data_IF_665276567004
#
_entry.id   IF_665276567004
#
_cell.length_a   1.000
_cell.length_b   1.000
_cell.length_c   1.000
_cell.angle_alpha   90.00
_cell.angle_beta   90.00
_cell.angle_gamma   90.00
#
_symmetry.space_group_name_H-M   'P 1'
#
loop_
_entity.id
_entity.type
_entity.pdbx_description
1 polymer ?
#
# COMPACT_ATOMS: atom_id res chain seq x y z
N UNK A 1 9.76 -19.20 -23.68
CA UNK A 1 9.91 -17.95 -23.51
C UNK A 1 8.95 -17.13 -22.37
N UNK A 2 8.63 -18.04 -21.19
CA UNK A 2 8.04 -17.69 -19.89
C UNK A 2 8.65 -18.36 -18.97
N UNK A 3 10.00 -19.03 -19.32
CA UNK A 3 10.98 -18.93 -18.17
C UNK A 3 12.15 -18.28 -18.00
N UNK A 4 12.62 -17.44 -18.75
CA UNK A 4 13.65 -16.54 -18.42
C UNK A 4 13.06 -15.53 -17.92
N UNK A 5 11.88 -15.03 -18.07
CA UNK A 5 11.44 -13.95 -17.12
C UNK A 5 10.87 -13.93 -15.35
N UNK A 6 11.22 -15.20 -14.91
CA UNK A 6 11.16 -15.60 -13.65
C UNK A 6 12.28 -15.81 -12.96
N UNK A 7 13.07 -16.12 -13.72
CA UNK A 7 14.95 -16.60 -13.74
C UNK A 7 15.47 -14.58 -12.90
N UNK A 8 14.79 -13.98 -13.99
CA UNK A 8 15.66 -12.71 -14.23
C UNK A 8 14.54 -11.56 -12.61
N UNK A 9 13.63 -12.04 -12.01
CA UNK A 9 12.90 -11.61 -10.87
C UNK A 9 14.19 -11.85 -10.21
N UNK A 10 14.30 -13.39 -9.66
CA UNK A 10 14.91 -13.83 -8.88
C UNK A 10 16.15 -13.13 -8.22
N UNK A 11 17.08 -12.49 -9.49
CA UNK A 11 18.12 -12.11 -9.14
C UNK A 11 18.10 -10.86 -9.26
N UNK A 12 16.72 -9.85 -9.09
CA UNK A 12 16.81 -8.39 -8.72
C UNK A 12 15.99 -8.24 -7.23
N UNK A 13 15.57 -9.14 -6.79
CA UNK A 13 15.41 -8.55 -5.40
C UNK A 13 16.33 -9.07 -4.59
N UNK A 14 17.60 -10.10 -4.97
CA UNK A 14 18.78 -10.20 -4.02
C UNK A 14 19.84 -9.03 -4.32
N UNK A 15 19.90 -8.10 -5.30
CA UNK A 15 20.70 -6.90 -5.45
C UNK A 15 19.38 -5.80 -4.93
N UNK A 16 18.73 -5.81 -4.77
CA UNK A 16 17.93 -4.80 -3.96
C UNK A 16 17.76 -4.54 -1.91
N UNK A 17 18.46 -5.94 -1.82
CA UNK A 17 18.52 -6.53 -0.73
C UNK A 17 19.95 -6.07 -0.09
N UNK A 18 21.14 -6.07 -0.88
CA UNK A 18 22.52 -5.81 -0.70
C UNK A 18 22.71 -4.43 -0.98
N UNK A 19 22.00 -3.70 -1.39
CA UNK A 19 21.96 -2.10 -1.56
C UNK A 19 21.47 -1.42 -0.45
N UNK A 20 20.16 -2.22 0.71
CA UNK A 20 19.45 -1.33 1.66
C UNK A 20 20.77 -1.32 2.99
N UNK A 21 21.44 -2.29 2.95
CA UNK A 21 22.62 -2.31 4.35
C UNK A 21 23.69 -1.98 4.05
N UNK A 22 23.96 -0.89 3.28
CA UNK A 22 25.52 0.12 3.09
C UNK A 22 24.92 1.37 3.08
N UNK A 23 23.90 1.97 3.84
CA UNK A 23 23.36 3.62 4.28
C UNK A 23 22.84 3.18 5.55
N UNK A 24 23.25 2.89 6.84
CA UNK A 24 22.75 3.28 8.02
C UNK A 24 23.90 4.17 8.62
N UNK A 25 23.81 4.98 7.93
CA UNK A 25 24.33 6.32 9.44
C UNK A 25 23.64 8.04 8.73
N UNK A 26 22.79 7.92 9.56
CA UNK A 26 22.12 9.52 10.02
C UNK A 26 21.47 9.78 11.09
N UNK A 27 21.99 10.29 12.37
CA UNK A 27 21.48 10.69 13.48
C UNK A 27 20.25 11.25 14.13
N UNK A 28 18.92 11.06 14.43
CA UNK A 28 17.72 11.71 14.94
C UNK A 28 18.03 11.27 16.69
N UNK A 29 17.55 12.66 17.23
CA UNK A 29 17.02 12.45 18.46
C UNK A 29 16.22 12.35 18.92
N UNK A 30 16.35 11.72 20.28
CA UNK A 30 15.22 11.17 21.22
C UNK A 30 14.43 12.14 22.10
N UNK A 31 13.27 11.92 22.20
CA UNK A 31 12.72 12.95 23.28
C UNK A 31 12.06 11.74 24.08
N UNK A 32 11.97 12.15 25.10
CA UNK A 32 11.28 10.79 26.73
C UNK A 32 9.97 11.20 26.66
N UNK A 33 9.47 10.15 26.65
CA UNK A 33 7.65 10.35 27.52
C UNK A 33 7.69 9.00 28.02
N UNK A 34 7.07 9.22 29.66
CA UNK A 34 6.72 8.10 30.77
C UNK A 34 5.32 7.47 30.67
N UNK A 35 5.30 6.34 31.33
CA UNK A 35 3.98 5.61 30.95
C UNK A 35 3.10 5.95 32.13
N UNK A 36 1.95 5.44 31.12
CA UNK A 36 0.73 5.02 32.51
C UNK A 36 0.55 3.85 31.60
N UNK A 37 0.68 2.37 32.66
CA UNK A 37 0.03 1.24 32.26
C UNK A 37 -1.78 0.87 32.83
N UNK A 38 -2.32 0.75 31.77
CA UNK A 38 -3.87 0.77 31.85
C UNK A 38 -4.35 -0.13 30.71
N UNK A 39 -4.92 -0.60 30.91
CA UNK A 39 -6.15 -1.59 29.73
C UNK A 39 -6.99 -0.66 29.51
N UNK A 40 -6.90 0.06 28.15
CA UNK A 40 -7.60 0.85 27.68
C UNK A 40 -8.66 0.19 26.74
N UNK A 41 -9.75 -0.91 26.66
CA UNK A 41 -10.78 -0.50 25.63
C UNK A 41 -11.39 0.70 25.11
N UNK A 42 -11.16 0.64 23.83
CA UNK A 42 -11.49 1.39 23.58
C UNK A 42 -12.65 0.93 22.44
N UNK A 43 -13.84 1.66 22.71
CA UNK A 43 -15.12 1.75 22.17
C UNK A 43 -15.04 1.58 20.51
N UNK A 44 -15.75 0.48 20.27
CA UNK A 44 -16.81 0.45 18.52
C UNK A 44 -16.50 2.08 17.87
N UNK A 45 -16.15 1.54 16.17
CA UNK A 45 -17.26 2.35 15.63
C UNK A 45 -17.12 1.03 13.98
N UNK A 46 -18.68 0.62 13.99
CA UNK A 46 -19.10 -0.64 13.38
C UNK A 46 -18.80 -0.23 11.42
N UNK A 47 -17.46 -0.64 11.08
CA UNK A 47 -17.28 -0.52 9.65
C UNK A 47 -17.73 -1.41 8.64
N UNK A 48 -19.08 -1.96 8.66
CA UNK A 48 -19.94 -2.85 7.49
C UNK A 48 -20.04 -1.61 7.10
N UNK A 49 -19.61 -1.68 5.63
CA UNK A 49 -20.35 -1.45 4.00
C UNK A 49 -21.96 -1.08 4.52
N UNK A 50 -22.30 0.50 4.37
CA UNK A 50 -23.26 1.17 4.35
C UNK A 50 -23.50 2.19 3.40
N UNK A 51 -22.73 3.25 3.32
CA UNK A 51 -22.83 4.48 3.03
C UNK A 51 -22.63 4.63 1.28
N UNK A 52 -21.13 4.02 1.01
CA UNK A 52 -21.15 3.76 -0.40
C UNK A 52 -22.39 2.95 -1.40
N UNK A 53 -23.29 2.28 -1.02
CA UNK A 53 -24.10 2.21 -1.73
C UNK A 53 -25.43 2.68 -1.95
N UNK A 54 -25.00 4.23 -1.39
CA UNK A 54 -26.52 5.22 -1.83
C UNK A 54 -25.95 6.23 -2.54
N UNK A 55 -25.81 5.92 -3.85
CA UNK A 55 -25.77 6.68 -5.41
C UNK A 55 -26.63 5.30 -6.07
N UNK A 56 -27.54 4.83 -5.93
CA UNK A 56 -28.75 4.27 -6.69
C UNK A 56 -29.15 5.58 -7.63
N UNK A 57 -28.81 5.99 -8.85
CA UNK A 57 -29.15 7.11 -9.65
C UNK A 57 -28.88 6.82 -11.34
N UNK A 58 -29.70 6.13 -11.84
CA UNK A 58 -29.11 5.81 -13.38
C UNK A 58 -27.94 5.35 -13.69
N UNK A 59 -27.86 3.81 -13.84
CA UNK A 59 -26.54 3.60 -14.56
C UNK A 59 -26.96 1.87 -14.88
N UNK A 60 -26.98 1.22 -15.70
CA UNK A 60 -27.21 -0.21 -16.53
C UNK A 60 -26.52 -1.48 -15.68
N UNK A 61 -26.94 -2.29 -16.04
CA UNK A 61 -26.93 -3.63 -15.55
C UNK A 61 -25.01 -3.44 -14.64
N UNK A 62 -24.84 -4.43 -13.90
CA UNK A 62 -23.81 -4.55 -12.97
C UNK A 62 -22.71 -5.33 -14.14
N UNK A 63 -23.42 -6.29 -14.91
CA UNK A 63 -22.89 -6.69 -16.01
C UNK A 63 -22.24 -5.85 -17.25
N UNK A 64 -23.26 -4.58 -17.25
CA UNK A 64 -22.35 -3.74 -18.29
C UNK A 64 -21.49 -2.77 -18.14
N UNK A 65 -21.39 -2.77 -16.91
CA UNK A 65 -20.26 -1.71 -15.99
C UNK A 65 -18.91 -2.46 -16.33
N UNK A 66 -19.32 -4.12 -15.54
CA UNK A 66 -17.83 -4.85 -15.77
C UNK A 66 -17.24 -5.11 -17.03
N UNK A 67 -18.35 -5.20 -17.87
CA UNK A 67 -18.18 -5.28 -19.61
C UNK A 67 -17.43 -4.10 -19.87
N UNK A 68 -17.86 -3.14 -19.90
CA UNK A 68 -17.08 -1.67 -20.16
C UNK A 68 -16.00 -1.30 -19.53
N UNK A 69 -15.91 -1.72 -18.09
CA UNK A 69 -14.29 -1.97 -18.20
C UNK A 69 -13.44 -2.51 -18.34
N UNK A 70 -13.75 -3.61 -19.18
CA UNK A 70 -12.90 -4.37 -19.56
C UNK A 70 -12.32 -4.13 -21.00
N UNK A 71 -13.52 -3.49 -21.69
CA UNK A 71 -13.23 -3.43 -23.02
C UNK A 71 -11.91 -1.85 -23.04
N UNK A 72 -12.17 -1.03 -21.93
CA UNK A 72 -11.64 -0.25 -21.42
C UNK A 72 -9.69 -0.73 -21.74
N UNK A 73 -9.91 -1.83 -20.40
CA UNK A 73 -8.52 -2.03 -20.18
C UNK A 73 -8.01 -2.85 -21.67
N UNK A 74 -8.67 -3.89 -22.19
CA UNK A 74 -8.12 -4.43 -23.54
C UNK A 74 -7.72 -3.28 -24.21
N UNK A 75 -8.64 -2.02 -24.79
CA UNK A 75 -7.82 -0.93 -25.74
C UNK A 75 -6.56 -0.64 -25.02
N UNK A 76 -6.18 0.26 -23.50
CA UNK A 76 -5.32 0.19 -23.22
C UNK A 76 -4.44 -0.17 -22.92
N UNK A 77 -4.02 -1.34 -22.46
CA UNK A 77 -3.01 -2.62 -23.16
C UNK A 77 -1.93 -2.38 -24.50
N UNK A 78 -3.02 -1.96 -25.30
CA UNK A 78 -2.60 -1.61 -27.01
C UNK A 78 -1.92 -0.45 -27.16
N UNK A 79 -2.20 0.44 -26.43
CA UNK A 79 -1.88 1.40 -26.91
C UNK A 79 0.32 1.43 -26.39
N UNK A 80 0.63 2.42 -27.25
CA UNK A 80 2.27 2.59 -27.18
C UNK A 80 2.56 3.51 -26.71
N UNK A 81 3.55 4.60 -26.05
CA UNK A 81 4.10 5.18 -26.06
C UNK A 81 4.66 6.24 -27.46
N UNK A 82 6.02 5.06 -28.13
CA UNK A 82 6.18 5.38 -29.53
C UNK A 82 5.46 5.70 -30.20
N UNK A 83 4.05 4.94 -30.47
CA UNK A 83 2.76 5.52 -31.63
C UNK A 83 2.93 6.58 -31.27
N UNK A 84 3.11 7.80 -30.74
CA UNK A 84 2.28 9.29 -30.10
C UNK A 84 3.30 10.03 -30.28
N UNK A 85 3.20 11.10 -31.05
CA UNK A 85 4.11 11.74 -30.90
C UNK A 85 3.85 13.39 -30.26
N UNK A 86 3.06 13.12 -29.24
CA UNK A 86 2.75 13.91 -27.85
C UNK A 86 1.80 13.32 -26.64
N UNK A 87 1.92 13.82 -25.85
CA UNK A 87 1.37 13.70 -24.09
C UNK A 87 -0.06 13.67 -25.05
N UNK A 88 -0.42 14.90 -24.93
CA UNK A 88 -2.08 14.32 -25.57
C UNK A 88 -2.54 14.10 -26.38
N UNK A 89 -1.75 13.52 -27.55
CA UNK A 89 -1.99 12.39 -28.84
C UNK A 89 -1.93 11.15 -28.09
N UNK A 90 -1.64 10.63 -27.57
CA UNK A 90 -1.47 9.42 -26.56
C UNK A 90 -2.67 9.68 -25.24
N UNK A 91 -3.16 10.74 -24.73
CA UNK A 91 -4.33 10.44 -23.86
C UNK A 91 -5.56 10.66 -24.87
N UNK A 92 -5.14 11.04 -25.65
CA UNK A 92 -6.52 11.16 -26.93
C UNK A 92 -6.80 9.60 -26.96
N UNK A 93 -6.02 8.71 -27.46
CA UNK A 93 -5.87 7.60 -27.49
C UNK A 93 -6.96 6.71 -26.08
N UNK A 94 -5.98 6.78 -25.57
CA UNK A 94 -6.32 6.01 -24.13
C UNK A 94 -7.34 6.34 -23.64
N UNK A 95 -8.25 7.57 -24.01
CA UNK A 95 -9.43 7.86 -23.27
C UNK A 95 -10.30 7.77 -24.78
N UNK A 96 -10.53 7.56 -26.01
CA UNK A 96 -11.16 7.55 -26.83
C UNK A 96 -12.47 6.74 -26.89
N UNK A 97 -12.46 5.75 -25.80
CA UNK A 97 -13.74 5.00 -25.44
C UNK A 97 -14.36 4.90 -24.31
N UNK A 98 -13.64 5.92 -24.16
CA UNK A 98 -14.53 6.55 -22.21
C UNK A 98 -15.22 7.51 -21.76
N UNK A 99 -16.51 7.32 -21.47
CA UNK A 99 -17.55 8.27 -21.60
C UNK A 99 -17.85 8.84 -20.60
N UNK A 100 -16.83 8.81 -19.46
CA UNK A 100 -16.86 9.12 -18.29
C UNK A 100 -15.72 9.71 -17.19
N UNK A 101 -15.80 10.75 -16.43
CA UNK A 101 -14.44 11.07 -15.78
C UNK A 101 -13.78 10.58 -15.25
N UNK A 102 -14.48 9.02 -14.86
CA UNK A 102 -13.82 8.26 -13.84
C UNK A 102 -13.36 7.21 -14.73
N UNK A 103 -13.98 6.99 -15.78
CA UNK A 103 -13.66 6.15 -16.84
C UNK A 103 -11.87 6.40 -17.33
N UNK A 104 -11.77 7.94 -17.95
CA UNK A 104 -10.81 8.44 -18.13
C UNK A 104 -9.75 8.34 -17.11
N UNK A 105 -10.07 8.53 -15.75
CA UNK A 105 -8.89 8.83 -15.09
C UNK A 105 -8.30 7.05 -14.39
N UNK A 106 -9.57 5.98 -14.64
CA UNK A 106 -8.91 4.70 -14.61
C UNK A 106 -8.13 4.38 -15.53
N UNK A 107 -8.42 5.09 -17.08
CA UNK A 107 -7.28 4.28 -18.14
C UNK A 107 -6.34 5.18 -18.15
N UNK A 108 -6.09 6.16 -17.72
CA UNK A 108 -4.85 6.81 -17.66
C UNK A 108 -4.02 5.86 -16.46
N UNK A 109 -4.44 5.86 -15.33
CA UNK A 109 -4.25 5.21 -14.31
C UNK A 109 -3.70 3.76 -14.42
N UNK A 110 -4.23 2.80 -15.56
CA UNK A 110 -4.01 2.05 -15.66
C UNK A 110 -2.98 2.02 -16.84
N UNK A 111 -2.74 2.99 -17.71
CA UNK A 111 -1.53 2.84 -18.61
C UNK A 111 -0.44 3.45 -17.88
N UNK A 112 -0.32 4.48 -17.13
CA UNK A 112 1.03 4.63 -16.35
C UNK A 112 1.31 3.57 -15.12
N UNK A 113 0.69 3.00 -14.63
CA UNK A 113 1.07 1.96 -13.55
C UNK A 113 0.96 1.01 -14.00
N UNK A 114 0.61 0.17 -15.65
CA UNK A 114 0.70 -1.01 -16.23
C UNK A 114 2.61 -1.09 -17.14
N UNK A 115 3.08 0.23 -17.22
CA UNK A 115 4.12 0.55 -18.03
C UNK A 115 5.76 -0.15 -17.47
N UNK A 116 6.47 -1.11 -17.85
CA UNK A 116 7.51 -1.54 -17.41
C UNK A 116 8.57 -0.50 -18.03
N UNK A 117 8.98 0.01 -16.49
CA UNK A 117 10.30 0.95 -16.41
C UNK A 117 11.59 0.22 -17.29
N UNK A 118 11.88 -0.61 -16.78
CA UNK A 118 13.07 -1.84 -17.12
C UNK A 118 13.06 -1.46 -18.77
N UNK A 119 12.27 -1.65 -19.46
CA UNK A 119 11.87 -1.20 -21.26
C UNK A 119 12.53 0.57 -21.70
N UNK A 120 11.28 1.41 -20.56
CA UNK A 120 12.28 2.38 -20.83
C UNK A 120 13.47 2.80 -20.49
N UNK A 121 14.39 2.46 -19.86
CA UNK A 121 15.96 3.11 -19.69
C UNK A 121 16.77 2.86 -20.53
N UNK A 122 16.30 1.54 -21.42
CA UNK A 122 17.40 1.49 -22.70
C UNK A 122 16.69 2.00 -24.06
N UNK A 123 15.43 3.11 -24.39
CA UNK A 123 15.01 3.41 -25.16
C UNK A 123 15.96 4.53 -25.44
N UNK A 124 16.02 4.91 -26.96
CA UNK A 124 16.86 6.46 -27.26
C UNK A 124 15.47 7.20 -27.70
N UNK A 125 15.97 8.44 -27.17
CA UNK A 125 14.41 9.33 -27.31
C UNK A 125 15.26 10.46 -28.03
N UNK A 126 14.42 11.23 -29.11
CA UNK A 126 15.65 11.99 -29.69
C UNK A 126 14.38 13.61 -29.56
N UNK A 127 13.27 13.74 -29.05
CA UNK A 127 12.06 14.94 -28.55
C UNK A 127 11.96 14.82 -26.96
N UNK A 128 12.55 15.37 -25.97
CA UNK A 128 12.22 15.51 -24.86
C UNK A 128 10.65 15.32 -24.31
N UNK A 129 10.15 15.93 -25.17
CA UNK A 129 8.60 16.25 -24.88
C UNK A 129 7.44 15.12 -25.00
N UNK A 130 8.26 14.12 -26.10
CA UNK A 130 7.41 12.99 -26.36
C UNK A 130 6.90 12.44 -25.36
N UNK A 131 6.00 11.08 -25.06
CA UNK A 131 5.57 9.97 -24.26
C UNK A 131 6.18 9.31 -23.94
N UNK A 132 7.32 8.93 -24.97
CA UNK A 132 8.06 8.32 -24.84
C UNK A 132 9.23 8.63 -23.99
N UNK A 133 9.76 9.41 -24.25
CA UNK A 133 10.94 10.41 -23.27
C UNK A 133 10.36 11.02 -21.83
N UNK A 134 8.92 10.88 -21.85
CA UNK A 134 8.37 10.97 -20.27
C UNK A 134 8.87 9.96 -19.48
N UNK A 135 7.96 8.61 -20.05
CA UNK A 135 8.60 7.68 -19.52
C UNK A 135 9.96 7.02 -19.31
N UNK A 136 11.13 7.61 -19.78
CA UNK A 136 12.29 7.32 -19.73
C UNK A 136 12.56 8.34 -18.63
N UNK A 137 12.31 9.76 -18.73
CA UNK A 137 12.16 10.77 -17.40
C UNK A 137 12.17 9.87 -15.92
N UNK A 138 10.79 9.53 -16.06
CA UNK A 138 10.20 8.37 -15.14
C UNK A 138 10.75 6.98 -14.62
N UNK A 139 11.54 6.62 -15.84
CA UNK A 139 12.44 5.08 -15.70
C UNK A 139 13.98 5.91 -14.83
N UNK A 140 14.63 7.00 -15.09
CA UNK A 140 15.52 8.00 -14.34
C UNK A 140 15.36 8.72 -13.51
N UNK A 141 14.31 8.49 -12.62
CA UNK A 141 13.66 9.36 -11.47
C UNK A 141 13.90 10.61 -12.15
N UNK A 142 13.93 11.50 -12.96
CA UNK A 142 14.05 12.96 -13.00
C UNK A 142 12.37 13.33 -13.13
N UNK A 143 11.30 12.73 -13.21
CA UNK A 143 10.07 13.33 -12.73
C UNK A 143 9.82 12.17 -12.57
N UNK A 144 8.48 12.35 -11.62
CA UNK A 144 7.37 11.22 -10.80
C UNK A 144 6.02 10.75 -11.62
N UNK A 145 5.44 9.87 -11.20
CA UNK A 145 4.29 8.71 -11.35
C UNK A 145 3.08 9.85 -11.20
N UNK A 146 3.11 10.25 -10.33
CA UNK A 146 2.32 11.42 -9.51
C UNK A 146 2.28 12.83 -10.72
N UNK A 147 3.33 13.62 -10.96
CA UNK A 147 3.64 14.58 -11.95
C UNK A 147 3.24 14.20 -13.40
N UNK A 148 3.85 12.77 -14.03
CA UNK A 148 3.16 12.40 -15.68
C UNK A 148 2.27 11.86 -15.64
N UNK A 149 0.84 11.21 -14.15
CA UNK A 149 -0.73 11.29 -13.69
C UNK A 149 -0.81 12.62 -13.36
N UNK A 150 -0.81 13.67 -13.38
CA UNK A 150 -1.40 14.73 -13.54
C UNK A 150 -0.83 15.64 -14.53
N UNK A 151 0.18 15.33 -15.55
CA UNK A 151 -0.13 15.77 -16.92
C UNK A 151 -0.83 15.26 -17.56
N UNK A 152 -1.04 14.19 -17.56
CA UNK A 152 -2.03 12.82 -18.87
C UNK A 152 -3.34 13.58 -18.41
N UNK A 153 -4.23 13.71 -17.12
CA UNK A 153 -5.00 13.97 -16.22
C UNK A 153 -5.63 15.37 -17.01
N UNK A 154 -4.43 16.30 -16.92
CA UNK A 154 -4.92 17.73 -17.40
C UNK A 154 -5.57 17.02 -19.07
N UNK A 155 -4.42 16.55 -19.53
CA UNK A 155 -5.03 16.77 -21.52
C UNK A 155 -6.38 15.89 -21.87
N UNK A 156 -6.80 15.04 -20.69
CA UNK A 156 -7.86 14.22 -20.35
C UNK A 156 -9.38 15.38 -20.02
N UNK A 157 -8.63 16.39 -19.41
CA UNK A 157 -9.81 17.56 -19.01
C UNK A 157 -9.96 17.56 -17.94
N UNK A 158 -9.33 16.71 -16.80
CA UNK A 158 -9.52 16.48 -15.33
C UNK A 158 -8.68 17.14 -14.69
N UNK A 159 -9.92 17.62 -13.53
CA UNK A 159 -8.96 18.48 -12.53
C UNK A 159 -8.28 18.17 -11.87
N UNK A 160 -6.81 17.63 -11.87
CA UNK A 160 -5.92 16.56 -10.98
C UNK A 160 -4.93 17.60 -9.66
N UNK A 161 -4.69 17.19 -8.87
CA UNK A 161 -3.93 17.79 -7.78
C UNK A 161 -2.79 16.86 -7.65
N UNK A 162 -1.51 17.50 -7.13
CA UNK A 162 -0.28 16.61 -6.48
C UNK A 162 -0.24 16.77 -5.15
N UNK A 163 -0.74 15.70 -4.74
CA UNK A 163 -0.43 15.82 -2.91
C UNK A 163 0.80 15.10 -2.52
N UNK A 164 1.55 16.13 -2.28
CA UNK A 164 2.81 15.55 -1.09
C UNK A 164 2.35 15.18 0.00
N UNK A 165 3.39 14.31 0.44
CA UNK A 165 3.11 13.91 2.05
C UNK A 165 3.82 12.60 2.27
N UNK A 166 3.80 11.57 3.66
CA UNK A 166 4.47 10.60 3.95
C UNK A 166 4.02 9.26 3.51
N UNK A 167 4.05 8.56 3.14
CA UNK A 167 3.74 6.72 2.93
C UNK A 167 4.59 5.88 3.75
N UNK A 168 3.45 5.09 4.36
CA UNK A 168 4.06 3.59 5.28
C UNK A 168 4.47 2.76 3.63
N UNK A 169 5.50 3.01 2.99
CA UNK A 169 5.65 2.09 1.39
C UNK A 169 6.08 0.66 2.12
N UNK A 170 6.12 0.06 0.95
CA UNK A 170 6.60 -1.05 1.20
C UNK A 170 8.01 -1.58 2.48
N UNK A 171 8.86 -0.73 2.34
CA UNK A 171 10.24 -1.06 3.16
C UNK A 171 9.74 0.06 4.61
N UNK A 172 9.02 0.01 4.73
CA UNK A 172 8.36 0.94 5.93
C UNK A 172 8.34 0.06 7.35
N UNK A 173 8.61 -0.10 8.11
CA UNK A 173 8.44 -1.04 9.70
C UNK A 173 7.82 -0.31 10.41
N UNK A 174 7.41 -0.69 11.40
CA UNK A 174 6.73 0.02 12.47
C UNK A 174 7.55 0.46 13.66
N UNK A 175 7.13 1.68 14.42
CA UNK A 175 8.24 2.16 14.94
C UNK A 175 8.83 2.69 14.86
N UNK A 176 9.45 2.91 13.28
CA UNK A 176 10.57 4.09 12.63
C UNK A 176 10.10 5.23 13.13
N UNK A 177 11.23 6.36 12.88
CA UNK A 177 11.15 7.25 13.32
C UNK A 177 10.25 8.22 12.25
N UNK A 178 9.01 9.15 12.78
CA UNK A 178 8.30 10.04 11.98
C UNK A 178 9.50 11.08 11.66
N UNK A 179 9.20 11.18 9.75
CA UNK A 179 9.65 11.68 8.77
C UNK A 179 11.31 11.94 7.93
N UNK A 180 11.74 10.34 8.19
CA UNK A 180 12.58 9.34 6.94
C UNK A 180 12.47 9.95 5.82
N UNK A 181 13.70 10.46 5.12
CA UNK A 181 13.21 10.80 3.95
C UNK A 181 12.79 9.86 2.96
N UNK A 182 13.10 8.50 3.53
CA UNK A 182 12.95 7.25 3.01
C UNK A 182 11.17 7.37 2.82
N UNK A 183 10.55 8.31 3.90
CA UNK A 183 8.95 7.79 3.73
C UNK A 183 7.93 9.45 2.92
N UNK A 184 9.18 10.13 1.84
CA UNK A 184 8.19 10.91 1.75
C UNK A 184 8.33 10.27 0.30
N UNK A 185 6.90 10.89 -0.47
CA UNK A 185 6.12 10.29 -1.69
C UNK A 185 5.00 11.70 -2.18
N UNK A 186 4.27 11.32 -3.32
CA UNK A 186 3.72 12.25 -3.79
C UNK A 186 2.38 11.10 -4.54
N UNK A 187 1.35 11.76 -4.56
CA UNK A 187 0.29 10.88 -5.47
C UNK A 187 -0.44 12.07 -6.31
N UNK A 188 -1.57 11.63 -6.09
CA UNK A 188 -3.06 12.45 -6.51
C UNK A 188 -4.03 12.09 -6.53
N UNK A 189 -4.85 13.60 -5.95
CA UNK A 189 -6.52 13.54 -5.95
C UNK A 189 -7.03 14.04 -7.49
N UNK A 190 -7.78 13.47 -7.95
CA UNK A 190 -8.75 13.55 -9.23
C UNK A 190 -10.01 14.29 -8.64
N UNK A 191 -10.52 15.39 -9.39
CA UNK A 191 -12.19 15.44 -9.05
C UNK A 191 -12.85 14.72 -10.34
N UNK A 192 -14.03 14.07 -9.40
CA UNK A 192 -14.52 13.31 -10.40
C UNK A 192 -16.26 13.65 -9.93
N UNK A 193 -17.32 14.00 -10.43
CA UNK A 193 -18.96 13.95 -10.15
C UNK A 193 -18.47 14.78 -8.93
N UNK A 194 -18.05 16.20 -8.59
CA UNK A 194 -18.31 17.04 -8.07
C UNK A 194 -17.27 16.94 -6.48
N UNK A 195 -16.47 15.75 -6.47
CA UNK A 195 -15.64 15.52 -5.16
C UNK A 195 -14.85 14.63 -5.77
N UNK A 196 -13.48 14.62 -4.76
CA UNK A 196 -12.09 14.15 -5.41
C UNK A 196 -11.95 13.11 -4.98
N UNK A 197 -11.38 11.96 -5.44
CA UNK A 197 -10.92 10.64 -5.03
C UNK A 197 -9.01 10.65 -5.52
N UNK A 198 -8.73 9.83 -4.28
CA UNK A 198 -6.97 9.63 -4.27
C UNK A 198 -7.13 8.40 -5.14
N UNK A 199 -5.54 8.30 -5.44
CA UNK A 199 -4.81 7.34 -6.13
C UNK A 199 -3.20 7.82 -5.87
N UNK A 200 -2.41 6.41 -6.37
CA UNK A 200 -1.03 5.97 -5.96
C UNK A 200 -0.63 5.16 -7.07
N UNK A 201 -0.54 6.19 -8.49
CA UNK A 201 -0.10 5.30 -9.80
C UNK A 201 1.64 4.78 -9.63
N UNK A 202 2.04 4.75 -8.79
CA UNK A 202 3.31 4.96 -8.31
C UNK A 202 3.51 3.62 -7.25
N UNK A 203 3.16 3.16 -6.37
CA UNK A 203 2.56 2.18 -5.62
C UNK A 203 1.73 1.38 -6.67
N UNK A 204 0.79 1.48 -7.17
CA UNK A 204 0.13 0.67 -7.67
C UNK A 204 0.88 -0.31 -9.54
N UNK A 205 2.18 0.56 -9.64
CA UNK A 205 2.77 -0.06 -10.63
C UNK A 205 4.03 -0.59 -10.04
N UNK A 206 3.64 -1.34 -8.44
CA UNK A 206 4.97 -1.99 -7.94
C UNK A 206 4.46 -3.64 -8.48
N UNK A 207 4.71 -4.59 -8.27
CA UNK A 207 4.36 -5.78 -9.12
C UNK A 207 4.03 -6.53 -7.70
N UNK A 208 2.93 -6.16 -6.93
CA UNK A 208 2.20 -6.88 -6.24
C UNK A 208 1.15 -6.83 -6.24
N UNK A 209 -0.07 -8.29 -6.15
CA UNK A 209 -1.15 -8.69 -7.06
C UNK A 209 -2.26 -7.57 -6.73
N UNK A 210 -2.19 -7.34 -5.60
CA UNK A 210 -3.45 -6.14 -4.88
C UNK A 210 -2.99 -4.77 -4.90
N UNK A 211 -2.17 -3.91 -5.16
CA UNK A 211 -1.79 -2.82 -5.40
C UNK A 211 -2.41 -2.04 -6.61
N UNK A 212 -2.40 -2.41 -7.51
CA UNK A 212 -2.53 -2.01 -8.69
C UNK A 212 -4.12 -1.67 -8.68
N UNK A 213 -4.82 -2.61 -8.17
CA UNK A 213 -6.56 -2.13 -8.04
C UNK A 213 -6.69 -1.09 -6.69
N UNK A 214 -5.93 -1.67 -5.53
CA UNK A 214 -6.35 -0.60 -4.43
C UNK A 214 -6.10 0.80 -4.08
N UNK A 215 -5.04 1.32 -4.88
CA UNK A 215 -4.50 2.60 -5.20
C UNK A 215 -5.31 3.24 -6.16
N UNK A 216 -6.21 3.12 -7.00
CA UNK A 216 -7.38 3.60 -7.88
C UNK A 216 -8.47 4.07 -6.77
N UNK A 217 -8.55 5.06 -6.75
CA UNK A 217 -9.92 5.81 -6.33
C UNK A 217 -10.32 5.44 -4.51
N UNK A 218 -8.99 4.85 -4.02
CA UNK A 218 -9.20 4.61 -2.57
C UNK A 218 -10.10 4.90 -1.54
N UNK A 219 -10.86 4.62 -1.02
CA UNK A 219 -11.94 5.24 0.27
C UNK A 219 -10.58 5.94 1.18
N UNK A 220 -10.90 7.39 1.38
CA UNK A 220 -10.20 8.03 1.99
C UNK A 220 -9.86 7.41 3.56
N UNK A 221 -10.78 6.91 4.37
CA UNK A 221 -10.06 5.98 5.37
C UNK A 221 -9.77 4.96 5.48
N UNK A 222 -9.35 4.21 3.86
CA UNK A 222 -8.01 3.58 4.17
C UNK A 222 -7.54 3.65 3.52
N UNK A 223 -7.43 4.81 2.54
CA UNK A 223 -5.79 5.64 2.37
C UNK A 223 -4.94 6.07 2.76
N UNK A 224 -5.84 6.86 4.23
CA UNK A 224 -4.97 7.32 5.56
C UNK A 224 -3.90 6.43 6.27
N UNK A 225 -4.62 5.10 6.49
CA UNK A 225 -3.70 4.13 6.82
C UNK A 225 -2.17 3.76 6.49
N UNK A 226 -1.90 4.29 4.59
CA UNK A 226 -0.94 4.00 4.15
C UNK A 226 0.12 5.20 3.42
N UNK A 227 -1.25 6.45 3.58
CA UNK A 227 -0.65 7.73 3.41
C UNK A 227 -1.14 8.83 4.25
N UNK A 228 -0.40 9.82 3.98
CA UNK A 228 -0.47 11.10 5.52
C UNK A 228 -0.09 12.26 4.84
N UNK A 229 -0.52 13.34 3.71
CA UNK A 229 -0.84 14.28 2.99
C UNK A 229 -0.14 15.55 4.24
N UNK A 230 0.75 16.30 3.56
CA UNK A 230 1.78 17.16 4.11
C UNK A 230 0.60 18.91 4.54
N UNK A 231 -0.59 18.76 3.37
CA UNK A 231 -1.57 19.31 3.67
C UNK A 231 -3.16 18.72 3.61
N UNK A 232 -3.12 18.65 5.15
CA UNK A 232 -4.32 18.04 5.69
C UNK A 232 -5.89 18.03 4.88
N UNK A 233 -6.44 18.69 4.07
CA UNK A 233 -7.26 19.33 3.26
C UNK A 233 -7.50 17.67 2.56
N UNK A 234 -6.19 17.02 2.37
CA UNK A 234 -6.22 16.36 0.86
C UNK A 234 -6.43 14.28 2.36
N UNK A 235 -6.69 14.88 3.23
CA UNK A 235 -7.36 13.67 3.85
C UNK A 235 -8.49 13.22 3.95
N UNK A 236 -9.50 14.14 2.99
CA UNK A 236 -10.94 13.78 2.37
C UNK A 236 -11.62 13.40 3.94
N UNK A 237 -11.68 13.47 4.71
CA UNK A 237 -12.26 13.36 6.16
C UNK A 237 -12.41 13.78 7.11
N UNK A 238 -14.00 14.08 7.64
CA UNK A 238 -14.39 14.58 8.39
C UNK A 238 -13.76 14.78 9.42
N UNK A 239 -13.16 13.65 10.30
CA UNK A 239 -11.70 13.61 11.09
C UNK A 239 -10.81 13.40 10.88
N UNK A 240 -9.90 14.53 10.59
CA UNK A 240 -8.45 14.38 10.31
C UNK A 240 -7.47 13.82 11.50
N UNK A 241 -6.65 13.19 11.03
CA UNK A 241 -6.00 12.24 11.90
C UNK A 241 -4.72 13.53 12.13
N UNK A 242 -3.88 12.97 13.24
CA UNK A 242 -2.33 13.39 13.52
C UNK A 242 -1.29 12.68 12.96
N UNK A 243 -0.25 13.70 12.65
CA UNK A 243 0.87 12.86 12.12
C UNK A 243 1.02 11.65 13.16
N UNK A 244 1.05 12.09 13.96
CA UNK A 244 1.83 10.75 15.77
C UNK A 244 0.56 9.59 15.46
N UNK A 245 -0.84 9.83 15.17
CA UNK A 245 -1.82 9.11 14.72
C UNK A 245 -1.59 8.04 13.80
N UNK A 246 -0.97 8.83 12.52
CA UNK A 246 -0.47 8.00 11.09
C UNK A 246 0.49 7.54 11.40
N UNK A 247 1.58 7.43 12.33
CA UNK A 247 2.59 6.73 12.43
C UNK A 247 2.39 5.77 13.35
N UNK A 248 1.67 6.39 14.24
CA UNK A 248 0.72 5.09 15.93
C UNK A 248 -0.17 4.09 15.37
N UNK A 249 -0.26 4.57 13.79
CA UNK A 249 -1.40 3.39 13.65
C UNK A 249 -0.81 2.14 12.23
N UNK A 250 -1.55 1.08 12.83
CA UNK A 250 -0.79 -0.09 12.07
C UNK A 250 -0.20 0.11 10.76
N UNK A 251 0.75 -0.58 10.39
CA UNK A 251 1.33 -0.87 8.65
C UNK A 251 0.33 -2.05 8.33
N UNK A 252 0.01 -1.94 7.37
CA UNK A 252 -1.18 -2.16 6.46
C UNK A 252 -0.60 -2.26 5.08
N UNK A 253 -0.89 -3.64 4.58
CA UNK A 253 -1.23 -3.78 3.07
C UNK A 253 -2.59 -3.98 2.21
N UNK A 254 -2.55 -3.92 0.99
CA UNK A 254 -3.80 -3.95 0.18
C UNK A 254 -5.02 -5.07 0.07
N UNK A 255 -3.95 -6.17 0.85
CA UNK A 255 -4.51 -7.58 1.07
C UNK A 255 -5.09 -7.97 2.27
N UNK A 256 -5.12 -6.65 3.03
CA UNK A 256 -5.88 -6.34 4.49
C UNK A 256 -7.40 -6.45 3.97
N UNK A 257 -7.56 -5.12 2.96
CA UNK A 257 -8.71 -4.89 2.62
C UNK A 257 -9.39 -6.03 1.81
N UNK A 258 -8.58 -6.41 1.12
CA UNK A 258 -8.91 -7.78 -0.48
C UNK A 258 -9.58 -8.57 0.54
N UNK A 259 -9.08 -9.08 1.53
CA UNK A 259 -9.42 -10.66 2.39
C UNK A 259 -10.30 -9.64 3.48
N UNK A 260 -10.99 -8.61 3.81
CA UNK A 260 -11.25 -8.20 4.68
C UNK A 260 -10.90 -8.60 6.45
N UNK A 261 -9.40 -8.50 6.36
CA UNK A 261 -9.37 -9.34 7.24
C UNK A 261 -9.51 -8.01 8.32
N UNK A 262 -9.39 -7.80 9.98
CA UNK A 262 -9.67 -6.94 11.00
C UNK A 262 -8.54 -7.09 11.99
N UNK A 263 -7.67 -6.60 12.12
CA UNK A 263 -7.27 -6.74 13.32
C UNK A 263 -7.95 -5.58 15.23
N UNK A 264 -7.91 -6.40 15.75
CA UNK A 264 -8.66 -5.95 16.81
C UNK A 264 -7.97 -4.96 17.38
N UNK A 265 -6.45 -4.65 17.58
CA UNK A 265 -5.62 -3.53 17.15
C UNK A 265 -5.26 -2.36 16.26
N UNK A 266 -5.26 -1.45 15.82
CA UNK A 266 -4.93 -0.77 15.34
C UNK A 266 -3.47 0.56 15.51
N UNK A 267 -2.78 0.02 16.82
CA UNK A 267 -1.65 0.47 16.87
C UNK A 267 -0.25 -0.49 16.32
N UNK A 268 0.24 0.65 16.00
CA UNK A 268 1.69 0.10 15.06
C UNK A 268 2.97 -0.60 16.36
N UNK A 269 2.75 -0.34 17.42
CA UNK A 269 3.75 -0.57 18.07
C UNK A 269 2.98 -1.40 19.58
N UNK A 270 3.01 -2.61 20.03
CA UNK A 270 2.49 -2.96 21.34
C UNK A 270 3.87 -3.69 21.92
N UNK A 271 3.35 -3.44 23.53
CA UNK A 271 4.69 -3.46 24.98
C UNK A 271 4.05 -4.53 25.20
N UNK A 272 4.59 -5.31 25.82
CA UNK A 272 4.61 -6.67 26.61
C UNK A 272 6.20 -6.60 27.61
N UNK A 273 5.24 -6.70 28.82
CA UNK A 273 6.26 -6.79 30.05
C UNK A 273 6.45 -8.07 30.52
N UNK A 274 6.13 -9.31 30.34
CA UNK A 274 5.89 -10.58 31.15
C UNK A 274 6.33 -11.43 30.00
N UNK A 275 6.87 -10.99 28.54
CA UNK A 275 7.11 -11.90 27.55
C UNK A 275 5.51 -12.63 26.56
N UNK A 276 4.51 -12.27 26.96
CA UNK A 276 3.33 -13.10 26.69
C UNK A 276 2.29 -12.18 25.73
N UNK A 277 2.15 -12.07 24.71
CA UNK A 277 1.24 -11.28 23.78
C UNK A 277 0.17 -12.04 23.13
N UNK A 278 -0.89 -11.60 23.25
CA UNK A 278 -1.95 -12.37 22.29
C UNK A 278 -2.97 -11.65 21.20
N UNK A 279 -2.69 -12.08 20.07
CA UNK A 279 -3.26 -10.79 18.75
C UNK A 279 -4.47 -11.53 17.94
N UNK A 280 -5.86 -10.91 18.28
CA UNK A 280 -6.78 -11.13 17.71
C UNK A 280 -7.24 -10.49 16.23
N UNK A 281 -8.04 -11.45 15.60
CA UNK A 281 -8.05 -10.78 14.32
C UNK A 281 -9.37 -10.95 13.67
N UNK A 282 -10.37 -10.59 13.29
CA UNK A 282 -11.11 -10.81 12.10
C UNK A 282 -10.83 -11.38 11.11
N UNK A 283 -12.01 -12.58 10.45
CA UNK A 283 -11.55 -13.00 9.24
C UNK A 283 -12.83 -13.70 8.96
N UNK A 284 -13.00 -14.09 7.69
CA UNK A 284 -13.72 -14.68 7.09
C UNK A 284 -13.21 -15.64 6.34
N UNK A 285 -13.68 -17.21 6.48
CA UNK A 285 -12.84 -18.39 5.47
C UNK A 285 -11.54 -17.77 4.81
N UNK A 286 -10.53 -17.42 5.54
CA UNK A 286 -9.58 -17.14 4.50
C UNK A 286 -8.64 -17.80 5.64
N UNK A 287 -7.57 -18.23 4.78
CA UNK A 287 -6.20 -19.13 5.32
C UNK A 287 -5.23 -17.95 5.51
N UNK A 288 -4.44 -17.83 6.57
CA UNK A 288 -3.57 -16.60 7.60
C UNK A 288 -2.19 -17.50 8.14
N UNK A 289 -1.31 -17.01 8.05
CA UNK A 289 0.07 -17.66 8.73
C UNK A 289 0.65 -16.57 9.33
N UNK A 290 0.91 -16.61 10.68
CA UNK A 290 1.76 -15.74 11.59
C UNK A 290 3.09 -15.93 11.21
N UNK A 291 3.75 -14.39 11.22
CA UNK A 291 5.64 -14.62 10.88
C UNK A 291 5.63 -14.11 11.89
N UNK A 292 6.74 -14.70 13.01
CA UNK A 292 8.00 -13.62 14.16
C UNK A 292 9.13 -13.50 13.77
N UNK A 293 9.38 -11.76 13.98
CA UNK A 293 11.10 -12.60 13.30
C UNK A 293 11.48 -11.43 14.90
N UNK A 294 12.71 -11.64 15.02
CA UNK A 294 13.68 -11.05 16.21
C UNK A 294 14.31 -10.47 15.58
N UNK A 295 14.23 -8.78 15.97
CA UNK A 295 15.39 -7.72 15.80
C UNK A 295 15.52 -7.14 16.87
N UNK A 296 15.90 -7.21 18.24
CA UNK A 296 16.63 -6.48 19.64
C UNK A 296 17.81 -7.37 19.41
N UNK A 297 18.22 -6.18 20.81
CA UNK A 297 19.44 -6.46 20.50
C UNK A 297 20.72 -7.55 20.93
N UNK A 298 19.82 -8.45 21.52
CA UNK A 298 19.83 -9.75 22.36
C UNK A 298 20.95 -10.65 21.13
N UNK A 299 21.17 -12.16 21.64
CA UNK A 299 21.54 -12.97 20.27
C UNK A 299 20.10 -13.59 18.98
N UNK A 300 20.74 -13.43 18.15
CA UNK A 300 19.74 -13.90 16.68
C UNK A 300 18.74 -14.87 17.14
N UNK A 301 17.13 -14.58 17.21
CA UNK A 301 16.45 -15.68 16.94
C UNK A 301 16.20 -16.66 15.54
N UNK A 302 15.71 -17.88 15.58
CA UNK A 302 15.37 -18.40 14.20
C UNK A 302 13.53 -18.20 14.24
N UNK A 303 13.37 -17.52 12.93
CA UNK A 303 12.09 -17.17 12.60
C UNK A 303 11.09 -18.14 12.74
N UNK A 304 11.65 -19.35 11.99
CA UNK A 304 10.46 -20.34 11.79
C UNK A 304 10.59 -20.83 13.20
N UNK A 305 11.94 -20.94 14.65
CA UNK A 305 11.14 -21.56 15.84
C UNK A 305 10.35 -20.73 16.21
N UNK A 306 10.38 -19.46 15.95
CA UNK A 306 9.66 -18.36 17.05
C UNK A 306 7.96 -18.79 16.36
N UNK A 307 7.79 -18.70 14.85
CA UNK A 307 6.52 -18.92 14.40
C UNK A 307 6.24 -20.23 14.61
N UNK A 308 6.61 -20.88 14.79
CA UNK A 308 6.06 -22.43 15.08
C UNK A 308 5.83 -22.16 16.65
N UNK A 309 6.29 -22.02 17.67
CA UNK A 309 5.97 -21.19 19.04
C UNK A 309 4.80 -20.64 19.37
N UNK A 310 3.89 -20.10 17.95
CA UNK A 310 2.68 -19.33 18.37
C UNK A 310 1.53 -20.40 18.27
N UNK A 311 0.88 -20.20 19.60
CA UNK A 311 -0.23 -21.11 19.52
C UNK A 311 -1.59 -20.53 19.17
N UNK A 312 -2.56 -20.95 18.04
CA UNK A 312 -3.77 -20.50 17.07
C UNK A 312 -4.80 -20.77 17.77
N UNK A 313 -5.59 -20.27 18.05
CA UNK A 313 -6.92 -20.18 18.62
C UNK A 313 -8.09 -19.74 17.70
N UNK A 314 -8.37 -20.95 16.98
CA UNK A 314 -9.68 -20.53 16.37
C UNK A 314 -10.86 -20.65 16.49
N UNK A 315 -11.57 -19.49 16.46
CA UNK A 315 -12.90 -19.32 17.33
C UNK A 315 -14.06 -18.91 15.75
N UNK A 316 -14.58 -20.15 15.43
CA UNK A 316 -15.40 -19.98 14.12
C UNK A 316 -16.84 -19.10 14.05
N UNK A 317 -16.96 -19.31 14.92
CA UNK A 317 -18.69 -19.01 15.89
C UNK A 317 -18.77 -17.44 15.55
N UNK A 318 -17.36 -16.59 15.87
CA UNK A 318 -16.78 -15.16 15.98
C UNK A 318 -16.47 -14.21 14.54
N UNK A 319 -15.82 -15.48 13.75
CA UNK A 319 -15.26 -14.99 12.73
C UNK A 319 -13.97 -14.78 12.98
N UNK A 320 -13.42 -14.83 14.11
CA UNK A 320 -11.69 -14.46 14.64
C UNK A 320 -10.86 -15.79 15.04
N UNK A 321 -9.98 -15.36 14.77
CA UNK A 321 -8.59 -16.00 15.09
C UNK A 321 -7.95 -15.16 16.21
N UNK A 322 -7.19 -15.92 17.40
CA UNK A 322 -6.25 -15.08 18.15
C UNK A 322 -5.33 -16.06 18.29
N UNK A 323 -4.02 -15.44 18.33
CA UNK A 323 -2.40 -16.00 18.10
C UNK A 323 -1.91 -15.58 19.26
N UNK A 324 -1.49 -16.43 20.25
CA UNK A 324 -0.96 -16.32 21.83
C UNK A 324 0.56 -17.00 21.43
N UNK A 325 1.53 -15.56 21.75
CA UNK A 325 3.05 -15.57 21.45
C UNK A 325 3.82 -15.40 22.77
N UNK A 326 4.31 -16.35 23.07
CA UNK A 326 5.93 -16.40 23.84
C UNK A 326 6.94 -15.97 23.60
N UNK A 327 7.60 -14.58 24.02
CA UNK A 327 9.03 -14.34 23.60
C UNK A 327 9.84 -14.78 24.80
N UNK A 328 10.53 -15.37 24.36
CA UNK A 328 12.02 -15.80 24.70
C UNK A 328 12.70 -14.91 25.81
N UNK A 329 13.18 -13.67 24.91
CA UNK A 329 14.18 -12.72 25.63
C UNK A 329 13.56 -10.84 25.52
N UNK A 330 13.83 -10.55 26.07
CA UNK A 330 14.07 -9.12 25.80
C UNK A 330 14.11 -8.67 24.40
N UNK A 331 13.45 -7.87 23.59
CA UNK A 331 13.97 -6.97 22.44
C UNK A 331 12.79 -6.61 21.55
N UNK A 332 12.75 -6.16 20.53
CA UNK A 332 12.03 -5.80 19.25
C UNK A 332 11.29 -7.34 18.72
N UNK A 333 10.40 -7.16 18.62
CA UNK A 333 9.81 -8.27 17.22
C UNK A 333 8.88 -7.39 16.53
N UNK A 334 8.88 -8.36 15.34
CA UNK A 334 7.95 -7.88 14.62
C UNK A 334 7.00 -9.06 14.40
N UNK A 335 5.65 -9.04 14.39
CA UNK A 335 4.23 -10.03 13.92
C UNK A 335 3.96 -9.42 12.91
N UNK A 336 3.98 -10.25 11.58
CA UNK A 336 3.24 -10.20 10.55
C UNK A 336 2.44 -11.28 10.44
N UNK A 337 1.12 -10.88 9.82
CA UNK A 337 0.03 -11.72 9.58
C UNK A 337 0.10 -11.73 7.84
N UNK A 338 0.19 -12.79 7.50
CA UNK A 338 0.51 -13.55 5.99
C UNK A 338 -1.31 -13.83 5.51
N UNK A 339 -1.76 -14.06 4.44
CA UNK A 339 -2.71 -14.48 4.02
C UNK A 339 -2.34 -14.86 2.87
N UNK A 340 -3.07 -16.53 2.82
CA UNK A 340 -2.60 -17.42 1.91
C UNK A 340 -3.27 -16.96 0.78
N UNK A 341 -2.63 -17.04 -0.47
CA UNK A 341 -3.53 -16.89 -2.00
C UNK A 341 -3.50 -18.25 -2.90
N UNK A 342 -4.70 -19.05 -2.31
CA UNK A 342 -4.64 -20.15 -3.11
C UNK A 342 -4.37 -19.94 -4.55
N UNK A 343 -5.01 -18.94 -5.35
CA UNK A 343 -4.51 -18.77 -6.70
C UNK A 343 -2.86 -19.08 -7.15
N UNK A 344 -2.19 -18.13 -6.69
CA UNK A 344 -0.85 -18.15 -6.91
C UNK A 344 -0.04 -19.28 -5.79
N UNK A 345 -0.59 -20.19 -5.06
CA UNK A 345 0.13 -20.37 -4.12
C UNK A 345 1.12 -19.80 -3.17
N UNK A 346 0.79 -18.30 -2.82
CA UNK A 346 1.73 -17.57 -2.13
C UNK A 346 1.31 -16.93 -0.77
N UNK A 347 2.13 -16.80 -0.19
CA UNK A 347 1.87 -15.89 0.99
C UNK A 347 2.07 -14.70 1.32
N UNK A 348 1.18 -13.64 1.36
CA UNK A 348 1.21 -12.30 1.01
C UNK A 348 1.08 -11.61 2.26
N UNK A 349 1.70 -10.65 2.97
CA UNK A 349 1.71 -9.66 4.19
C UNK A 349 0.49 -9.09 3.87
N UNK A 350 -0.10 -8.93 5.07
CA UNK A 350 -1.70 -8.50 5.35
C UNK A 350 -1.10 -6.97 6.09
N UNK A 351 -1.13 -7.00 7.48
CA UNK A 351 -0.55 -5.97 8.52
C UNK A 351 0.92 -6.79 9.05
N UNK A 352 1.40 -5.27 9.81
CA UNK A 352 2.89 -5.66 10.47
C UNK A 352 2.88 -4.48 11.80
N UNK A 353 3.06 -5.64 13.22
CA UNK A 353 3.07 -4.90 14.02
C UNK A 353 4.78 -4.81 14.87
N UNK A 354 4.72 -3.88 15.22
CA UNK A 354 6.32 -4.19 16.30
C UNK A 354 5.81 -4.37 17.66
N UNK A 355 6.42 -5.31 18.19
CA UNK A 355 6.50 -5.37 20.05
C UNK A 355 7.97 -5.58 20.38
N UNK A 356 7.42 -4.40 21.50
CA UNK A 356 8.62 -4.22 22.31
C UNK A 356 8.40 -5.29 23.54
N UNK A 357 9.38 -6.02 23.61
CA UNK A 357 9.83 -6.79 24.90
C UNK A 357 10.25 -6.09 25.69
N UNK A 358 10.01 -5.75 27.20
CA UNK A 358 10.66 -5.56 28.13
C UNK A 358 10.25 -6.16 29.75
N UNK A 359 11.10 -7.05 30.38
CA UNK A 359 10.71 -7.22 31.28
C UNK A 359 10.76 -6.64 32.89
N UNK A 360 9.80 -6.02 33.27
CA UNK A 360 9.71 -4.59 33.92
C UNK A 360 10.22 -6.02 35.87
N UNK A 361 10.35 -7.20 35.86
CA UNK A 361 9.87 -8.24 36.85
C UNK A 361 12.18 -8.26 37.35
N UNK A 362 12.71 -8.07 36.09
CA UNK A 362 14.11 -8.04 36.32
C UNK A 362 14.91 -6.12 36.32
#
# INVERSE_FOLDING_TARGET
>A
MNKDLRANQQTILTDLEHKATRKREASCKTIASRPDSGIAGSSSASYASSEAALLEGRHGSQADLIASSLEMLEHVYQIRSESHPTVPSLVKALTVNCHSAQAKAHALYRWVSGQSLVYYKCVTCTNPSSPTSKMKQLAEGKTTYAALYQEMARCAGLRCELVEGHVKGVNYSPGSPALCSATRHAWNAVSLNGHYALLDAHLGSLPYKFFLEHFFMTPPDEFCLSHYPKDKRWLLMTRAISEEDFFGALKTWPTMFAFNIRPLSMRSVIKTYDGRLSVTVLLHSVAVTPVLEYAGPGPAQDSDSLTLGIDQEIRNTDNAETFHMYLPQEGDYFFTLMVHDVEEDEDIPVFQYKIEYKDELL
#
